data_IF_837239425966
#
_entry.id   IF_837239425966
#
_cell.length_a   1.000
_cell.length_b   1.000
_cell.length_c   1.000
_cell.angle_alpha   90.00
_cell.angle_beta   90.00
_cell.angle_gamma   90.00
#
_symmetry.space_group_name_H-M   'P 1'
#
loop_
_entity.id
_entity.type
_entity.pdbx_description
1 polymer ?
#
# COMPACT_ATOMS: atom_id res chain seq x y z
N UNK A 1 5.68 -8.88 14.05
CA UNK A 1 3.92 -8.97 13.90
C UNK A 1 3.74 -10.48 14.15
N UNK A 2 3.08 -10.34 15.54
CA UNK A 2 1.98 -11.67 16.13
C UNK A 2 1.00 -11.63 14.61
N UNK A 3 0.57 -12.82 14.45
CA UNK A 3 -0.75 -13.15 13.36
C UNK A 3 -1.57 -12.27 13.86
N UNK A 4 -1.47 -12.51 15.57
CA UNK A 4 -2.83 -11.60 16.36
C UNK A 4 -2.89 -10.06 16.19
N UNK A 5 -1.96 -9.40 15.58
CA UNK A 5 -1.99 -7.94 15.28
C UNK A 5 -2.64 -7.43 14.22
N UNK A 6 -2.55 -8.57 13.24
CA UNK A 6 -3.25 -8.22 11.85
C UNK A 6 -4.56 -8.52 11.56
N UNK A 7 -4.90 -9.39 12.00
CA UNK A 7 -6.27 -10.07 12.35
C UNK A 7 -7.05 -9.36 13.12
N UNK A 8 -6.44 -8.49 14.21
CA UNK A 8 -7.04 -7.31 14.63
C UNK A 8 -7.46 -6.14 13.52
N UNK A 9 -6.31 -5.67 12.83
CA UNK A 9 -6.10 -4.81 11.83
C UNK A 9 -7.76 -4.77 10.82
N UNK A 10 -7.75 -6.54 10.79
CA UNK A 10 -8.31 -7.06 9.59
C UNK A 10 -10.08 -6.82 9.54
N UNK A 11 -10.28 -7.17 11.26
CA UNK A 11 -11.30 -7.06 12.25
C UNK A 11 -11.90 -5.64 12.38
N UNK A 12 -10.96 -4.59 12.41
CA UNK A 12 -11.10 -2.75 12.52
C UNK A 12 -11.67 -2.49 10.84
N UNK A 13 -11.25 -2.84 10.18
CA UNK A 13 -11.12 -2.37 8.44
C UNK A 13 -12.43 -2.55 8.19
N UNK A 14 -12.99 -4.49 8.45
CA UNK A 14 -14.44 -4.82 8.62
C UNK A 14 -15.24 -4.08 9.26
N UNK A 15 -15.26 -3.36 10.43
CA UNK A 15 -16.00 -2.81 10.93
C UNK A 15 -16.45 -1.70 11.14
N UNK A 16 -15.02 -0.98 10.99
CA UNK A 16 -15.17 0.35 11.25
C UNK A 16 -14.84 1.50 10.05
N UNK A 17 -14.15 0.42 8.79
CA UNK A 17 -14.14 1.20 7.78
C UNK A 17 -12.28 1.47 7.62
N UNK A 18 -11.66 1.59 6.52
CA UNK A 18 -10.46 1.82 5.98
C UNK A 18 -9.99 3.37 6.62
N UNK A 19 -10.78 4.54 6.86
CA UNK A 19 -10.47 5.65 7.18
C UNK A 19 -10.10 5.34 8.63
N UNK A 20 -9.86 4.10 9.60
CA UNK A 20 -9.65 3.99 10.78
C UNK A 20 -8.34 3.43 10.95
N UNK A 21 -7.33 3.09 9.30
CA UNK A 21 -6.08 2.80 9.66
C UNK A 21 -5.05 3.46 9.04
N UNK A 22 -4.23 3.73 9.42
CA UNK A 22 -3.04 4.58 9.15
C UNK A 22 -2.70 4.35 7.50
N UNK A 23 -1.79 4.63 6.66
CA UNK A 23 -0.87 4.53 5.54
C UNK A 23 -0.87 2.84 5.62
N UNK A 24 -0.10 3.28 6.89
CA UNK A 24 1.32 1.59 7.12
C UNK A 24 0.35 0.32 7.76
N UNK A 25 -0.93 0.76 8.62
CA UNK A 25 -2.18 -0.04 8.51
C UNK A 25 -2.47 -1.02 7.58
N UNK A 26 -2.50 0.54 6.65
CA UNK A 26 -3.62 -0.19 5.20
C UNK A 26 -2.43 -0.95 4.36
N UNK A 27 -1.29 -0.70 4.48
CA UNK A 27 -0.23 -1.41 3.67
C UNK A 27 -0.03 -2.55 4.35
N UNK A 28 -0.07 -2.27 5.62
CA UNK A 28 0.29 -3.86 6.38
C UNK A 28 -0.29 -4.70 5.80
N UNK A 29 -1.95 -4.78 5.82
CA UNK A 29 -3.34 -5.88 5.81
C UNK A 29 -3.17 -6.08 4.56
N UNK A 30 -2.67 -5.17 3.14
CA UNK A 30 -2.56 -5.64 2.02
C UNK A 30 -1.43 -6.22 1.77
N UNK A 31 -0.22 -5.95 2.34
CA UNK A 31 1.23 -6.67 2.05
C UNK A 31 1.52 -8.01 2.94
N UNK A 32 0.89 -8.31 3.48
CA UNK A 32 1.08 -9.07 5.22
C UNK A 32 1.20 -10.99 4.58
N UNK A 33 1.25 -10.95 3.14
CA UNK A 33 1.36 -12.71 2.94
C UNK A 33 2.94 -12.63 2.33
N UNK A 34 3.54 -13.43 2.76
CA UNK A 34 4.80 -13.93 3.01
C UNK A 34 5.74 -12.90 3.50
N UNK A 35 5.85 -13.14 4.59
CA UNK A 35 7.32 -12.38 5.82
C UNK A 35 7.87 -11.07 6.04
N UNK A 36 8.47 -10.90 7.13
CA UNK A 36 8.17 -10.28 8.11
C UNK A 36 7.94 -8.10 7.48
N UNK A 37 7.36 -7.88 8.66
CA UNK A 37 6.21 -6.58 8.31
C UNK A 37 7.71 -5.56 8.65
N UNK A 38 8.45 -5.46 8.06
CA UNK A 38 9.46 -3.70 7.84
C UNK A 38 8.82 -2.95 7.01
N UNK A 39 8.54 -3.99 5.72
CA UNK A 39 8.32 -3.10 4.61
C UNK A 39 7.62 -1.96 4.90
N UNK A 40 6.66 -1.65 6.07
CA UNK A 40 5.99 -0.82 6.39
C UNK A 40 6.25 0.30 6.69
N UNK A 41 7.39 0.31 7.38
CA UNK A 41 8.76 1.09 8.13
C UNK A 41 9.29 2.18 7.12
N UNK A 42 9.48 1.11 6.55
CA UNK A 42 10.47 2.03 4.86
C UNK A 42 9.41 2.37 4.02
N UNK A 43 8.56 2.45 3.75
CA UNK A 43 7.13 3.16 3.11
C UNK A 43 6.97 4.55 3.73
N UNK A 44 8.00 5.76 3.77
CA UNK A 44 7.46 6.65 4.59
C UNK A 44 6.49 7.45 3.37
N UNK A 45 6.61 7.57 2.77
CA UNK A 45 5.73 7.97 1.36
C UNK A 45 5.14 7.45 0.02
N UNK A 46 4.12 7.59 0.07
CA UNK A 46 3.23 6.00 -0.66
C UNK A 46 3.65 7.03 -2.24
N UNK A 47 3.73 8.47 -2.67
CA UNK A 47 3.84 8.70 -3.80
C UNK A 47 5.04 8.33 -4.79
N UNK A 48 6.31 7.94 -3.65
CA UNK A 48 7.82 7.64 -3.96
C UNK A 48 7.70 6.11 -5.03
N UNK A 49 6.53 5.68 -4.37
CA UNK A 49 6.07 4.05 -5.08
C UNK A 49 5.55 4.12 -6.27
N UNK A 50 4.74 5.19 -6.75
CA UNK A 50 4.05 5.33 -7.82
C UNK A 50 4.88 5.04 -9.12
N UNK A 51 5.80 6.10 -8.76
CA UNK A 51 7.04 6.39 -10.20
C UNK A 51 8.81 5.19 -9.94
N UNK A 52 8.31 4.58 -8.86
CA UNK A 52 9.42 3.31 -8.41
C UNK A 52 9.01 2.25 -9.98
N UNK A 53 10.06 1.73 -10.15
CA UNK A 53 10.28 0.33 -11.38
C UNK A 53 10.12 -0.52 -9.97
N UNK A 54 9.95 -2.12 -10.52
CA UNK A 54 9.67 -2.84 -9.47
C UNK A 54 11.13 -3.36 -8.59
N UNK A 55 11.97 -3.09 -9.73
CA UNK A 55 12.95 -3.52 -9.20
C UNK A 55 13.34 -2.61 -7.85
N UNK A 56 13.31 -1.45 -8.22
CA UNK A 56 13.51 -0.33 -7.16
C UNK A 56 12.71 -1.09 -5.69
N UNK A 57 11.25 -1.09 -5.94
CA UNK A 57 10.59 -1.53 -4.93
C UNK A 57 11.22 -2.85 -4.01
N UNK A 58 12.01 -4.13 -4.91
CA UNK A 58 12.40 -5.28 -4.22
C UNK A 58 14.00 -4.67 -3.22
N UNK A 59 14.27 -3.53 -3.67
CA UNK A 59 15.61 -3.52 -3.05
C UNK A 59 14.86 -2.61 -1.18
N UNK A 60 13.98 -2.44 -0.99
CA UNK A 60 13.40 -1.93 0.00
C UNK A 60 12.88 -3.54 1.03
N UNK A 61 13.72 -3.24 2.43
CA UNK A 61 13.59 -4.10 3.19
C UNK A 61 12.60 -5.23 3.41
N UNK A 62 12.14 -5.61 3.56
CA UNK A 62 10.41 -6.90 3.59
C UNK A 62 9.66 -6.46 2.18
N UNK A 63 10.00 -6.03 1.12
CA UNK A 63 9.16 -5.74 -0.26
C UNK A 63 10.07 -6.85 -1.18
N UNK A 64 9.40 -7.99 -1.32
CA UNK A 64 10.18 -8.95 -2.72
C UNK A 64 9.07 -8.66 -3.22
N UNK A 65 9.79 -9.39 -4.86
CA UNK A 65 9.18 -9.26 -5.72
C UNK A 65 7.28 -9.12 -5.87
N UNK A 66 6.88 -10.21 -4.77
CA UNK A 66 5.33 -10.30 -4.91
C UNK A 66 4.56 -9.24 -3.94
N UNK A 67 5.42 -8.77 -3.82
CA UNK A 67 4.91 -7.69 -2.62
C UNK A 67 5.18 -6.13 -3.52
N UNK A 68 5.80 -5.82 -4.30
CA UNK A 68 6.27 -5.05 -5.78
C UNK A 68 5.30 -5.31 -6.34
N UNK A 69 4.50 -6.36 -7.39
CA UNK A 69 3.51 -6.60 -7.61
C UNK A 69 2.12 -6.14 -7.38
N UNK A 70 1.95 -6.72 -6.40
CA UNK A 70 0.69 -6.09 -5.71
C UNK A 70 0.69 -4.23 -5.55
N UNK A 71 1.77 -4.01 -5.19
CA UNK A 71 2.09 -2.38 -5.35
C UNK A 71 1.85 -1.90 -6.26
N UNK A 72 2.07 -2.28 -7.44
CA UNK A 72 1.60 -1.58 -8.84
C UNK A 72 0.51 -1.68 -9.14
N UNK A 73 -0.18 -2.92 -9.19
CA UNK A 73 -1.29 -3.40 -9.21
C UNK A 73 -2.18 -2.49 -8.72
N UNK A 74 -2.30 -2.22 -7.12
CA UNK A 74 -2.93 -1.63 -7.03
C UNK A 74 -2.80 0.21 -7.11
N UNK A 75 -1.56 0.72 -7.46
CA UNK A 75 -1.64 2.16 -7.98
C UNK A 75 -2.44 2.64 -9.14
N UNK A 76 -1.85 1.49 -9.78
CA UNK A 76 -2.63 1.95 -11.40
C UNK A 76 -4.56 1.28 -11.31
N UNK A 77 -4.65 0.43 -10.46
CA UNK A 77 -6.18 0.11 -10.48
C UNK A 77 -6.62 1.70 -9.80
N UNK A 78 -5.76 2.15 -8.24
CA UNK A 78 -6.48 3.45 -8.18
C UNK A 78 -6.31 5.16 -9.24
N UNK A 79 -5.19 4.48 -10.15
CA UNK A 79 -5.19 5.33 -11.19
C UNK A 79 -6.40 5.52 -11.99
N UNK A 80 -7.05 4.24 -12.59
CA UNK A 80 -8.00 3.66 -13.22
C UNK A 80 -9.02 3.81 -12.80
N UNK A 81 -9.53 4.43 -11.38
CA UNK A 81 -10.32 4.46 -10.63
C UNK A 81 -10.67 6.16 -9.95
N UNK A 82 -9.81 6.82 -10.24
CA UNK A 82 -9.67 7.90 -10.06
C UNK A 82 -9.06 8.96 -10.86
N UNK A 83 -9.14 8.92 -12.07
CA UNK A 83 -8.80 9.57 -13.39
C UNK A 83 -8.54 11.09 -12.67
N UNK A 84 -7.34 11.44 -12.68
CA UNK A 84 -6.74 12.49 -11.89
C UNK A 84 -7.53 13.84 -13.28
N UNK A 85 -8.71 14.26 -12.54
CA UNK A 85 -9.62 15.12 -13.48
C UNK A 85 -8.75 16.47 -13.05
N UNK A 86 -7.58 16.47 -13.97
CA UNK A 86 -6.94 17.73 -14.67
C UNK A 86 -8.01 18.64 -15.52
N UNK A 87 -9.56 19.18 -14.49
CA UNK A 87 -10.08 20.38 -15.04
C UNK A 87 -9.34 21.91 -15.58
N UNK A 88 -8.59 21.58 -16.51
CA UNK A 88 -7.88 22.91 -16.59
C UNK A 88 -8.84 23.93 -16.65
N UNK A 89 -8.90 24.75 -15.60
CA UNK A 89 -10.31 25.75 -15.80
C UNK A 89 -9.60 26.39 -16.88
N UNK A 90 -10.07 26.77 -18.35
CA UNK A 90 -10.04 27.47 -19.28
C UNK A 90 -10.86 28.64 -18.68
N UNK A 91 -10.71 29.74 -18.47
CA UNK A 91 -11.31 30.92 -17.89
C UNK A 91 -11.39 31.73 -19.48
#
# INVERSE_FOLDING_TARGET
MKDTDLEKLRRRLARQGTETLSTQELLTVLLSAGSRCTATEAIQNVSDMFTAAINDLTVVQGIGFVKACKIKALLELGRRIFPTTNKIIQL
#
